data_IF_686214872227
#
_entry.id   IF_686214872227
#
_cell.length_a   1.000
_cell.length_b   1.000
_cell.length_c   1.000
_cell.angle_alpha   90.00
_cell.angle_beta   90.00
_cell.angle_gamma   90.00
#
_symmetry.space_group_name_H-M   'P 1'
#
loop_
_entity.id
_entity.type
_entity.pdbx_description
1 polymer ?
#
# COMPACT_ATOMS: atom_id res chain seq x y z
N UNK A 1 -2.37 8.27 -1.55
CA UNK A 1 -1.22 7.46 -1.81
C UNK A 1 -1.98 6.38 -2.96
N UNK A 2 -1.02 6.42 -4.05
CA UNK A 2 -0.80 4.92 -5.10
C UNK A 2 -0.12 4.25 -4.58
N UNK A 3 -0.70 2.96 -4.68
CA UNK A 3 0.30 1.54 -4.29
C UNK A 3 1.50 1.67 -5.76
N UNK A 4 2.55 1.02 -5.51
CA UNK A 4 3.35 0.41 -6.53
C UNK A 4 2.82 -0.68 -6.73
N UNK A 5 3.46 -1.12 -8.24
CA UNK A 5 2.97 -2.37 -9.16
C UNK A 5 3.74 -3.33 -8.38
N UNK A 6 4.41 -3.52 -7.81
CA UNK A 6 5.65 -4.64 -6.66
C UNK A 6 4.54 -4.57 -5.62
N UNK A 7 3.83 -3.77 -5.03
CA UNK A 7 3.13 -4.45 -3.51
C UNK A 7 1.39 -5.01 -4.22
N UNK A 8 1.18 -4.72 -5.37
CA UNK A 8 -0.21 -5.24 -5.93
C UNK A 8 0.26 -6.68 -6.65
N UNK A 9 1.33 -7.05 -6.92
CA UNK A 9 1.80 -7.92 -7.72
C UNK A 9 2.10 -8.99 -6.67
N UNK A 10 2.62 -8.66 -5.15
CA UNK A 10 3.34 -9.26 -4.26
C UNK A 10 1.93 -10.15 -3.33
N UNK A 11 0.97 -9.96 -3.71
CA UNK A 11 0.27 -10.84 -3.02
C UNK A 11 -0.23 -11.65 -3.60
N UNK A 12 -0.45 -13.19 -3.21
CA UNK A 12 -1.19 -13.91 -4.21
C UNK A 12 -2.44 -13.95 -4.29
N UNK A 13 -3.02 -14.50 -4.97
CA UNK A 13 -4.57 -14.54 -5.22
C UNK A 13 -5.24 -14.94 -4.75
N UNK A 14 -4.70 -15.77 -3.77
CA UNK A 14 -5.61 -16.66 -2.11
C UNK A 14 -5.54 -15.58 -1.13
N UNK A 15 -5.01 -14.12 -1.45
CA UNK A 15 -4.71 -13.82 0.11
C UNK A 15 -5.52 -12.43 0.33
N UNK A 16 -6.44 -12.73 0.85
CA UNK A 16 -7.92 -11.83 1.36
C UNK A 16 -6.92 -9.96 1.47
N UNK A 17 -5.77 -10.03 2.21
CA UNK A 17 -5.10 -8.44 2.49
C UNK A 17 -5.56 -8.03 1.53
N UNK A 18 -5.37 -8.04 -0.02
CA UNK A 18 -5.06 -7.18 -1.01
C UNK A 18 -6.46 -6.59 -0.77
N UNK A 19 -7.77 -7.22 -1.04
CA UNK A 19 -9.00 -7.08 -1.09
C UNK A 19 -9.59 -6.22 0.12
N UNK A 20 -8.68 -6.94 1.08
CA UNK A 20 -9.21 -5.55 2.67
C UNK A 20 -8.23 -4.59 2.85
N UNK A 21 -7.33 -4.34 2.02
CA UNK A 21 -6.22 -3.26 1.82
C UNK A 21 -6.69 -2.11 0.83
N UNK A 22 -6.81 -2.61 -0.65
CA UNK A 22 -6.87 -1.93 -1.29
C UNK A 22 -8.79 -2.06 -2.22
N UNK A 23 -9.15 -0.98 -2.44
CA UNK A 23 -10.30 -0.79 -2.86
C UNK A 23 -10.37 -1.20 -4.60
N UNK A 24 -10.74 -1.86 -4.76
CA UNK A 24 -11.34 -2.64 -6.14
C UNK A 24 -12.23 -1.81 -7.28
N UNK A 25 -13.36 -1.41 -6.60
CA UNK A 25 -14.21 -0.57 -7.14
C UNK A 25 -14.98 0.00 -6.59
N UNK A 26 -15.27 1.09 -7.23
CA UNK A 26 -16.12 2.59 -6.97
C UNK A 26 -17.53 2.81 -7.32
N UNK A 27 -18.32 2.91 -6.30
CA UNK A 27 -19.85 2.91 -6.43
C UNK A 27 -20.10 4.18 -6.68
N UNK A 28 -20.82 4.74 -7.57
CA UNK A 28 -21.62 5.80 -7.95
C UNK A 28 -22.59 6.34 -6.03
N UNK A 29 -21.98 7.61 -6.42
CA UNK A 29 -22.40 8.51 -5.29
C UNK A 29 -23.47 9.49 -5.24
N UNK A 30 -24.71 9.78 -4.60
CA UNK A 30 -25.41 10.92 -5.70
C UNK A 30 -24.24 12.17 -5.03
N UNK A 31 -24.64 13.26 -5.72
CA UNK A 31 -23.67 14.44 -6.09
C UNK A 31 -23.92 15.34 -4.56
N UNK A 32 -25.18 15.00 -4.62
CA UNK A 32 -25.55 15.86 -3.00
C UNK A 32 -24.19 15.81 -1.96
N UNK A 33 -23.22 16.55 -2.29
CA UNK A 33 -21.87 16.63 -0.91
C UNK A 33 -22.84 16.66 0.21
N UNK A 34 -23.70 17.49 0.86
CA UNK A 34 -24.38 17.75 2.04
C UNK A 34 -25.64 16.25 2.68
N UNK A 35 -25.38 15.32 1.88
CA UNK A 35 -26.37 14.27 2.25
C UNK A 35 -25.55 13.59 2.57
N UNK A 36 -25.96 12.60 3.78
CA UNK A 36 -25.14 11.16 3.77
C UNK A 36 -24.87 10.28 2.41
N UNK A 37 -24.05 9.76 2.38
CA UNK A 37 -23.48 8.80 1.33
C UNK A 37 -24.31 7.65 1.21
N UNK A 38 -25.13 7.79 -0.04
CA UNK A 38 -26.18 6.48 -0.26
C UNK A 38 -25.11 5.82 -0.49
N UNK A 39 -24.71 4.85 -0.52
CA UNK A 39 -23.78 3.56 -1.57
C UNK A 39 -25.04 2.89 -2.31
N UNK A 40 -24.26 3.32 -3.46
CA UNK A 40 -25.59 2.58 -4.87
C UNK A 40 -24.67 1.30 -5.10
N UNK A 41 -24.98 0.16 -5.30
CA UNK A 41 -24.67 -1.13 -5.99
C UNK A 41 -24.02 -0.34 -7.63
N UNK A 42 -24.60 0.36 -8.19
CA UNK A 42 -23.97 1.02 -9.45
C UNK A 42 -22.23 1.32 -9.36
N UNK A 43 -21.50 -0.02 -10.28
CA UNK A 43 -19.74 -0.30 -10.28
C UNK A 43 -19.84 1.53 -10.99
N UNK A 44 -19.16 2.14 -10.80
CA UNK A 44 -18.27 3.31 -11.78
C UNK A 44 -17.12 2.78 -12.31
N UNK A 45 -16.14 2.37 -11.27
CA UNK A 45 -14.84 2.15 -11.86
C UNK A 45 -14.48 0.62 -10.82
N UNK A 46 -13.66 0.11 -11.95
CA UNK A 46 -13.75 -0.97 -11.69
C UNK A 46 -12.31 -1.62 -12.02
N UNK A 47 -10.67 -1.49 -10.84
CA UNK A 47 -9.50 -2.06 -10.54
C UNK A 47 -9.57 -3.38 -10.73
N UNK A 48 -8.53 -3.93 -11.22
CA UNK A 48 -8.47 -5.38 -11.31
C UNK A 48 -7.21 -5.95 -11.34
N UNK A 49 -6.52 -6.62 -10.03
CA UNK A 49 -5.58 -7.40 -10.27
C UNK A 49 -5.26 -8.28 -11.58
N UNK A 50 -6.25 -8.84 -12.31
CA UNK A 50 -6.02 -9.58 -13.35
C UNK A 50 -7.63 -9.11 -13.91
N UNK A 51 -7.42 -8.42 -15.14
CA UNK A 51 -8.83 -8.54 -16.15
C UNK A 51 -8.46 -9.02 -17.12
N UNK A 52 -9.51 -10.20 -17.51
CA UNK A 52 -8.90 -11.08 -19.21
C UNK A 52 -9.57 -9.50 -20.31
N UNK A 53 -9.32 -10.49 -21.33
CA UNK A 53 -9.61 -9.53 -22.73
C UNK A 53 -11.09 -9.71 -22.94
N UNK A 54 -11.59 -10.71 -22.17
CA UNK A 54 -13.62 -10.83 -22.67
C UNK A 54 -13.98 -9.48 -21.57
N UNK A 55 -13.62 -9.60 -20.25
CA UNK A 55 -13.89 -8.60 -19.36
C UNK A 55 -14.03 -7.13 -19.54
N UNK A 56 -12.95 -7.04 -20.03
CA UNK A 56 -12.67 -5.80 -21.21
C UNK A 56 -13.30 -5.61 -22.07
N UNK A 57 -13.21 -6.22 -22.82
CA UNK A 57 -14.39 -6.16 -24.16
C UNK A 57 -15.82 -5.82 -23.70
N UNK A 58 -16.13 -6.79 -22.56
CA UNK A 58 -17.68 -6.44 -22.25
C UNK A 58 -17.71 -5.40 -21.56
N UNK A 59 -16.92 -5.12 -20.69
CA UNK A 59 -16.96 -3.73 -19.37
C UNK A 59 -17.35 -2.40 -20.49
N UNK A 60 -17.26 -1.18 -19.88
CA UNK A 60 -17.83 0.31 -20.46
C UNK A 60 -16.14 0.69 -20.14
N UNK A 61 -15.83 1.08 -21.41
CA UNK A 61 -14.41 2.30 -21.64
C UNK A 61 -14.91 3.38 -21.20
N UNK A 62 -13.64 3.97 -20.73
CA UNK A 62 -13.67 5.91 -20.66
C UNK A 62 -13.99 6.06 -21.88
N UNK A 63 -15.21 6.72 -21.62
CA UNK A 63 -16.05 7.45 -22.37
C UNK A 63 -17.39 7.02 -23.24
N UNK A 64 -17.80 5.50 -22.49
CA UNK A 64 -18.77 4.71 -23.01
C UNK A 64 -19.53 5.57 -21.38
N UNK A 65 -21.01 5.81 -21.49
CA UNK A 65 -21.82 5.86 -20.08
C UNK A 65 -22.94 5.04 -19.58
N UNK A 66 -22.39 4.90 -18.54
CA UNK A 66 -23.62 4.02 -18.08
C UNK A 66 -25.09 4.14 -18.15
N UNK A 67 -26.10 3.48 -17.91
CA UNK A 67 -27.40 3.34 -18.22
C UNK A 67 -28.07 4.49 -17.36
N UNK A 68 -27.45 4.91 -16.08
CA UNK A 68 -27.99 6.66 -15.34
C UNK A 68 -26.91 7.47 -16.06
N UNK A 69 -26.14 7.49 -16.77
CA UNK A 69 -25.63 9.04 -17.52
C UNK A 69 -24.18 9.19 -16.85
N UNK A 70 -23.42 7.98 -16.02
CA UNK A 70 -22.51 8.23 -15.73
C UNK A 70 -21.13 7.27 -16.29
N UNK A 71 -19.84 7.95 -16.49
CA UNK A 71 -18.89 7.05 -16.99
C UNK A 71 -18.71 5.84 -16.29
N UNK A 72 -18.22 5.11 -16.76
CA UNK A 72 -18.01 3.30 -16.48
C UNK A 72 -16.56 3.14 -16.98
N UNK A 73 -15.61 2.57 -16.05
CA UNK A 73 -14.19 2.35 -16.75
C UNK A 73 -13.79 0.97 -15.97
N UNK A 74 -13.37 0.13 -16.52
CA UNK A 74 -12.78 -0.96 -16.18
C UNK A 74 -11.07 -0.57 -16.74
N UNK A 75 -10.25 -0.87 -15.82
CA UNK A 75 -9.24 -0.61 -15.74
C UNK A 75 -8.33 -1.64 -15.36
N UNK A 76 -7.04 -2.48 -16.09
CA UNK A 76 -6.45 -3.84 -15.56
C UNK A 76 -5.01 -2.62 -15.30
N UNK A 77 -4.52 -4.06 -14.53
CA UNK A 77 -3.17 -3.29 -13.97
C UNK A 77 -1.90 -2.82 -15.47
N UNK A 78 -2.18 -3.59 -16.43
CA UNK A 78 -1.90 -2.98 -18.02
C UNK A 78 -2.14 -1.48 -18.05
N UNK A 79 -3.14 -0.85 -17.76
CA UNK A 79 -3.59 0.51 -18.18
C UNK A 79 -3.17 1.02 -17.00
N UNK A 80 -3.01 0.66 -15.75
CA UNK A 80 -2.59 1.56 -14.52
C UNK A 80 -0.84 1.97 -14.33
N UNK A 81 -0.40 0.60 -14.85
CA UNK A 81 0.76 0.69 -14.76
C UNK A 81 1.69 -0.07 -16.21
N UNK A 82 2.72 0.43 -16.56
CA UNK A 82 3.56 -0.33 -17.24
C UNK A 82 3.78 -1.44 -16.83
N UNK A 83 3.89 -2.54 -16.94
CA UNK A 83 4.03 -3.60 -16.34
C UNK A 83 5.94 -4.11 -16.27
N UNK A 84 6.54 -3.50 -17.50
CA UNK A 84 7.84 -3.85 -17.45
C UNK A 84 8.63 -3.21 -16.60
N UNK A 85 8.24 -1.53 -16.49
CA UNK A 85 9.44 -0.53 -15.89
C UNK A 85 8.84 -0.40 -14.38
N UNK A 86 7.49 -1.00 -14.27
CA UNK A 86 6.75 -0.62 -12.88
C UNK A 86 5.99 0.93 -12.93
N UNK A 87 6.21 1.72 -13.68
CA UNK A 87 5.60 3.18 -14.02
C UNK A 87 4.20 2.99 -13.40
N UNK A 88 3.59 4.26 -13.14
CA UNK A 88 2.65 4.31 -13.47
C UNK A 88 2.00 5.29 -15.08
N UNK A 89 0.80 4.63 -15.44
CA UNK A 89 0.39 5.43 -16.44
C UNK A 89 -0.06 6.34 -16.12
N UNK A 90 -0.84 7.61 -17.29
CA UNK A 90 -1.51 8.70 -16.72
C UNK A 90 -2.62 8.21 -16.32
N UNK A 91 -3.54 7.16 -16.76
CA UNK A 91 -4.53 6.51 -16.13
C UNK A 91 -4.10 6.14 -14.61
N UNK A 92 -3.76 5.09 -14.55
CA UNK A 92 -2.67 4.86 -13.06
C UNK A 92 -2.64 5.97 -11.99
N UNK A 93 -2.12 6.87 -12.73
CA UNK A 93 -1.93 8.36 -11.76
C UNK A 93 -3.56 8.93 -11.05
N UNK A 94 -4.35 9.13 -12.16
CA UNK A 94 -6.11 9.29 -12.01
C UNK A 94 -7.04 8.88 -11.33
N UNK A 95 -7.07 7.44 -11.67
CA UNK A 95 -7.76 5.91 -11.21
C UNK A 95 -6.51 4.93 -10.72
N UNK A 96 -6.29 4.75 -9.04
CA UNK A 96 -5.56 3.73 -8.84
C UNK A 96 -6.35 3.13 -7.52
N UNK A 97 -5.88 2.06 -6.88
CA UNK A 97 -6.90 1.49 -5.75
C UNK A 97 -6.74 2.44 -4.92
N UNK A 98 -7.39 2.45 -4.07
CA UNK A 98 -7.44 3.23 -3.19
C UNK A 98 -7.15 2.76 -1.59
N UNK A 99 -6.55 3.02 -0.82
CA UNK A 99 -6.82 2.49 0.61
C UNK A 99 -7.01 2.29 1.28
N UNK A 100 -8.27 1.33 2.68
CA UNK A 100 -9.64 0.80 2.76
C UNK A 100 -9.06 1.27 4.33
N UNK A 101 -7.74 0.59 4.49
CA UNK A 101 -7.69 0.60 6.33
C UNK A 101 -7.99 1.80 6.85
N UNK A 102 -7.70 3.24 5.97
CA UNK A 102 -8.01 4.43 6.93
C UNK A 102 -9.33 4.53 6.43
N UNK A 103 -10.06 4.33 5.45
CA UNK A 103 -11.19 4.84 4.94
C UNK A 103 -12.52 5.14 6.53
N UNK A 104 -12.70 5.74 6.80
CA UNK A 104 -13.81 6.09 7.93
C UNK A 104 -15.50 6.16 7.21
N UNK A 105 -15.86 4.65 7.46
CA UNK A 105 -17.61 4.78 7.18
C UNK A 105 -18.04 5.50 8.40
N UNK A 106 -18.28 6.38 9.52
CA UNK A 106 -18.81 6.73 10.46
C UNK A 106 -19.19 8.10 9.79
N UNK A 107 -18.16 8.70 9.14
CA UNK A 107 -18.55 9.94 8.47
C UNK A 107 -19.88 10.71 8.43
N UNK A 108 -20.70 11.47 8.79
CA UNK A 108 -21.73 11.77 8.74
C UNK A 108 -22.33 12.32 7.24
N UNK A 109 -21.44 13.22 6.72
CA UNK A 109 -21.62 13.93 5.16
C UNK A 109 -20.44 13.50 4.31
N UNK A 110 -20.51 13.18 3.04
CA UNK A 110 -19.37 12.85 2.26
C UNK A 110 -18.13 14.44 2.04
N UNK A 111 -18.33 15.09 2.57
CA UNK A 111 -17.99 16.11 2.22
C UNK A 111 -16.71 16.71 3.90
N UNK A 112 -16.97 16.05 4.45
CA UNK A 112 -16.27 15.78 6.01
C UNK A 112 -15.02 15.29 5.66
N UNK A 113 -14.62 16.21 6.06
CA UNK A 113 -12.87 16.06 5.61
C UNK A 113 -11.89 15.13 5.96
N UNK A 114 -12.44 15.62 7.76
CA UNK A 114 -12.04 14.95 9.02
C UNK A 114 -12.75 13.52 9.24
N UNK A 115 -12.27 12.29 9.31
CA UNK A 115 -12.60 10.92 10.25
C UNK A 115 -12.40 11.22 11.68
N UNK A 116 -13.37 10.35 12.27
CA UNK A 116 -13.06 10.15 14.04
C UNK A 116 -12.92 8.89 14.13
N UNK A 117 -12.38 7.65 13.05
CA UNK A 117 -12.21 6.21 13.36
C UNK A 117 -10.27 6.59 14.08
N UNK A 118 -10.32 6.22 15.37
CA UNK A 118 -9.38 5.67 15.95
C UNK A 118 -7.95 5.14 14.73
N UNK A 119 -6.64 5.57 15.05
CA UNK A 119 -5.69 5.71 14.18
C UNK A 119 -4.63 4.02 15.26
N UNK A 120 -4.64 3.65 14.74
CA UNK A 120 -4.31 2.39 15.84
C UNK A 120 -2.42 2.36 15.16
N UNK A 121 -1.81 2.88 16.68
CA UNK A 121 -0.89 2.27 16.50
C UNK A 121 0.34 1.07 16.58
N UNK A 122 -0.26 0.10 17.12
CA UNK A 122 0.14 -1.34 17.39
C UNK A 122 -0.75 -2.47 17.34
N UNK A 123 -0.96 -2.81 16.52
CA UNK A 123 -1.55 -4.64 16.65
C UNK A 123 -0.77 -5.74 16.69
N UNK A 124 -1.60 -6.88 16.32
CA UNK A 124 -0.59 -7.85 17.16
C UNK A 124 -0.09 -8.57 15.67
N UNK A 125 -0.21 -8.42 14.27
CA UNK A 125 0.09 -8.38 13.12
C UNK A 125 1.25 -8.39 12.95
N UNK A 126 1.73 -7.07 13.68
CA UNK A 126 3.24 -6.42 13.83
C UNK A 126 4.03 -7.01 14.87
N UNK A 127 3.45 -7.74 15.49
CA UNK A 127 4.41 -8.75 16.86
C UNK A 127 4.40 -9.73 16.12
N UNK A 128 3.74 -10.29 15.52
CA UNK A 128 4.05 -11.60 14.55
C UNK A 128 5.46 -11.27 13.68
N UNK A 129 5.35 -10.42 12.93
CA UNK A 129 5.79 -10.25 12.01
C UNK A 129 7.39 -9.82 12.56
N UNK A 130 7.62 -8.89 13.79
CA UNK A 130 9.02 -9.06 14.70
C UNK A 130 9.17 -9.76 15.13
N UNK A 131 8.16 -10.84 15.81
CA UNK A 131 8.74 -12.20 16.22
C UNK A 131 9.75 -13.11 15.19
N UNK A 132 9.02 -13.32 14.08
CA UNK A 132 9.34 -13.75 13.06
C UNK A 132 10.93 -13.29 12.27
N UNK A 133 10.91 -12.00 12.60
CA UNK A 133 12.31 -11.28 12.14
C UNK A 133 13.45 -11.30 12.94
N UNK A 134 13.04 -11.72 14.60
CA UNK A 134 13.90 -12.20 16.06
C UNK A 134 14.40 -13.52 15.66
N UNK A 135 13.39 -14.65 15.52
CA UNK A 135 13.70 -16.13 15.14
C UNK A 135 14.65 -16.26 13.65
N UNK A 136 14.12 -15.03 12.66
CA UNK A 136 15.30 -15.26 11.10
C UNK A 136 16.90 -14.77 12.22
N UNK A 137 17.00 -13.94 12.88
CA UNK A 137 18.17 -13.29 13.13
C UNK A 137 18.79 -14.15 14.17
N UNK A 138 18.42 -15.30 14.92
CA UNK A 138 18.69 -16.30 15.67
C UNK A 138 18.88 -17.60 15.00
N UNK A 139 18.64 -17.62 13.64
CA UNK A 139 18.54 -18.90 12.44
C UNK A 139 17.70 -20.04 12.55
N UNK A 140 16.62 -19.66 13.44
CA UNK A 140 15.83 -20.91 13.48
C UNK A 140 14.40 -20.05 12.65
N UNK A 141 15.00 -20.46 11.83
CA UNK A 141 14.06 -20.54 10.14
C UNK A 141 12.36 -21.18 10.38
N UNK A 142 12.53 -22.22 11.00
CA UNK A 142 11.53 -23.59 11.37
C UNK A 142 10.26 -22.43 12.34
N UNK A 143 10.78 -21.77 13.32
CA UNK A 143 9.86 -21.20 14.15
C UNK A 143 9.34 -19.75 13.75
N UNK A 144 10.24 -18.85 12.81
CA UNK A 144 9.63 -17.95 11.70
C UNK A 144 8.71 -18.36 10.52
N UNK A 145 9.12 -19.11 10.16
CA UNK A 145 8.07 -20.06 9.13
C UNK A 145 6.46 -20.18 10.05
N UNK A 146 6.56 -20.78 11.24
CA UNK A 146 5.57 -21.27 11.86
C UNK A 146 4.56 -19.70 12.09
N UNK A 147 5.17 -19.02 12.62
CA UNK A 147 4.96 -18.01 13.34
C UNK A 147 4.24 -16.90 11.90
N UNK A 148 5.22 -16.56 10.37
CA UNK A 148 4.34 -15.89 9.52
C UNK A 148 3.34 -17.03 9.18
N UNK A 149 3.22 -18.07 8.96
CA UNK A 149 2.20 -18.86 8.63
C UNK A 149 0.78 -18.95 9.46
N UNK A 150 0.74 -18.69 10.56
CA UNK A 150 -0.18 -18.83 11.83
C UNK A 150 -0.82 -17.32 11.07
N UNK A 151 0.14 -16.07 11.16
CA UNK A 151 -0.79 -14.60 10.92
C UNK A 151 -0.92 -14.45 9.50
N UNK A 152 -0.98 -15.64 8.45
CA UNK A 152 -1.35 -15.80 6.99
C UNK A 152 -2.78 -16.64 7.16
N UNK A 153 -2.36 -17.44 8.22
CA UNK A 153 -4.25 -18.25 8.14
C UNK A 153 -5.70 -17.12 8.22
N UNK A 154 -5.62 -15.92 9.13
CA UNK A 154 -6.65 -15.48 9.05
C UNK A 154 -7.26 -14.92 7.39
N UNK A 155 -6.40 -14.47 6.62
CA UNK A 155 -6.12 -14.07 5.64
C UNK A 155 -6.64 -14.68 4.68
N UNK A 156 -6.33 -16.18 4.79
CA UNK A 156 -6.36 -17.18 3.45
C UNK A 156 -7.70 -17.35 3.16
N UNK A 157 -7.76 -17.86 1.29
CA UNK A 157 -9.47 -18.19 1.00
C UNK A 157 -9.48 -19.41 1.31
N UNK A 158 -10.48 -19.93 2.04
CA UNK A 158 -10.88 -20.88 2.45
C UNK A 158 -11.09 -22.14 1.09
N UNK A 159 -10.04 -23.57 1.63
CA UNK A 159 -10.06 -24.76 0.45
C UNK A 159 -8.62 -24.08 -0.34
N UNK A 160 -7.64 -23.01 0.19
CA UNK A 160 -6.26 -22.75 -0.88
C UNK A 160 -5.32 -22.56 0.74
N UNK A 161 -5.37 -23.75 1.46
CA UNK A 161 -4.22 -23.71 2.76
C UNK A 161 -2.85 -23.86 2.37
N UNK A 162 -2.74 -24.44 1.42
CA UNK A 162 -1.37 -24.70 0.89
C UNK A 162 -0.71 -23.06 0.04
N UNK A 163 -1.45 -22.96 -0.60
CA UNK A 163 -1.00 -21.03 -1.00
C UNK A 163 -0.36 -20.49 -0.04
N UNK A 164 -0.77 -20.22 1.23
CA UNK A 164 -0.07 -19.43 1.94
C UNK A 164 1.01 -19.94 2.56
N UNK A 165 1.12 -20.75 2.58
CA UNK A 165 2.10 -21.90 3.80
C UNK A 165 3.72 -21.27 3.81
N UNK A 166 4.41 -20.89 4.81
CA UNK A 166 5.26 -20.52 4.56
C UNK A 166 6.61 -21.77 5.05
N UNK A 167 7.40 -21.48 4.26
CA UNK A 167 8.71 -22.87 4.22
C UNK A 167 9.56 -22.06 4.90
N UNK A 168 10.58 -22.86 5.78
CA UNK A 168 11.88 -22.61 6.10
C UNK A 168 13.04 -21.86 4.88
N UNK A 169 12.91 -23.15 4.38
CA UNK A 169 13.62 -22.06 3.08
C UNK A 169 13.23 -20.34 2.50
N UNK A 170 12.22 -20.06 2.44
CA UNK A 170 12.11 -19.12 2.43
C UNK A 170 12.16 -18.01 2.95
N UNK A 171 12.71 -17.90 4.72
CA UNK A 171 12.56 -17.43 5.40
C UNK A 171 14.31 -16.33 5.08
N UNK A 172 13.86 -15.07 4.63
CA UNK A 172 15.25 -14.62 4.34
C UNK A 172 14.49 -12.93 4.55
N UNK A 173 15.44 -12.09 5.17
CA UNK A 173 15.24 -10.52 5.28
C UNK A 173 13.89 -9.94 4.30
N UNK A 174 14.76 -10.24 3.06
CA UNK A 174 13.64 -9.79 1.77
C UNK A 174 12.13 -10.57 2.32
N UNK A 175 11.95 -11.56 2.23
CA UNK A 175 10.61 -12.07 2.34
C UNK A 175 9.73 -11.72 3.56
N UNK A 176 10.57 -11.42 4.72
CA UNK A 176 9.75 -10.45 6.06
C UNK A 176 9.52 -9.97 5.54
N UNK A 177 10.77 -8.84 4.98
CA UNK A 177 10.30 -7.39 4.48
C UNK A 177 8.58 -6.99 3.75
N UNK A 178 8.60 -8.64 2.83
CA UNK A 178 7.57 -7.98 2.17
C UNK A 178 6.31 -8.80 3.01
N UNK A 179 6.67 -9.53 3.67
CA UNK A 179 5.59 -10.09 4.59
C UNK A 179 5.07 -8.89 5.51
N UNK A 180 5.70 -8.12 5.93
CA UNK A 180 5.67 -6.29 6.46
C UNK A 180 5.01 -5.55 5.60
N UNK A 181 5.34 -5.56 4.33
CA UNK A 181 4.54 -4.85 3.05
C UNK A 181 2.92 -5.03 3.52
N UNK A 182 2.79 -6.98 3.13
CA UNK A 182 1.21 -7.06 2.54
C UNK A 182 0.74 -6.90 4.15
N UNK A 183 1.38 -6.98 5.05
CA UNK A 183 0.28 -6.68 6.30
C UNK A 183 0.05 -5.78 6.96
N UNK A 184 1.08 -4.54 6.91
CA UNK A 184 1.26 -3.37 7.48
C UNK A 184 1.45 -2.20 6.20
N UNK A 185 0.72 -2.76 5.17
CA UNK A 185 0.81 -1.66 3.97
C UNK A 185 -0.37 -0.95 4.50
N UNK A 186 -0.09 0.75 4.28
CA UNK A 186 -0.64 1.82 4.69
C UNK A 186 -0.69 2.27 5.57
N UNK A 187 -0.23 2.17 6.75
CA UNK A 187 -0.65 1.92 8.28
C UNK A 187 1.00 2.95 8.52
N UNK A 188 1.84 3.63 7.67
CA UNK A 188 3.00 4.68 8.13
C UNK A 188 4.05 3.56 8.83
N UNK A 189 4.36 2.45 9.22
CA UNK A 189 5.74 1.75 9.37
C UNK A 189 6.48 1.60 8.18
N UNK A 190 6.39 1.68 7.00
CA UNK A 190 7.21 0.91 5.47
C UNK A 190 8.29 1.87 6.01
N UNK A 191 8.75 2.97 5.84
CA UNK A 191 9.74 3.73 6.30
C UNK A 191 10.54 3.49 7.33
N UNK A 192 10.20 3.17 8.32
CA UNK A 192 11.05 2.73 9.58
C UNK A 192 11.47 1.78 9.80
N UNK A 193 10.82 0.91 9.22
CA UNK A 193 11.04 -0.42 8.59
C UNK A 193 11.71 -1.16 7.94
N UNK A 194 12.05 -0.05 6.65
CA UNK A 194 13.35 -0.25 5.74
C UNK A 194 14.31 0.32 6.21
N UNK A 195 14.28 1.68 6.78
CA UNK A 195 15.04 2.59 7.59
C UNK A 195 15.77 1.42 8.20
N UNK A 196 15.66 0.82 9.59
CA UNK A 196 16.17 0.17 10.12
C UNK A 196 17.08 -1.08 9.91
N UNK A 197 16.01 -1.87 8.91
CA UNK A 197 16.89 -3.05 8.02
C UNK A 197 17.59 -2.45 7.32
N UNK A 198 18.69 -1.44 7.35
CA UNK A 198 19.12 -0.67 6.32
C UNK A 198 18.80 -0.94 4.62
N UNK A 199 17.38 -1.46 4.28
CA UNK A 199 17.26 -1.94 2.99
C UNK A 199 16.23 -0.73 2.68
N UNK A 200 16.13 0.84 2.84
CA UNK A 200 15.48 1.61 2.57
C UNK A 200 15.59 2.26 1.20
N UNK A 201 16.99 2.32 0.73
CA UNK A 201 17.50 2.87 -0.55
C UNK A 201 17.50 1.78 -1.28
N UNK A 202 18.13 0.70 -1.50
CA UNK A 202 17.85 -0.17 -2.18
C UNK A 202 16.58 -0.85 -2.62
N UNK A 203 15.46 -0.56 -1.32
CA UNK A 203 14.17 -1.18 -1.86
C UNK A 203 13.35 -0.11 -2.56
N UNK A 204 13.21 1.31 -2.05
CA UNK A 204 13.17 2.34 -2.38
C UNK A 204 13.62 2.36 -4.20
N UNK A 205 14.60 2.63 -4.77
CA UNK A 205 15.60 2.11 -5.63
C UNK A 205 14.85 1.16 -6.77
N UNK A 206 14.64 -0.57 -6.01
CA UNK A 206 13.97 -1.46 -6.73
C UNK A 206 13.02 -1.10 -7.31
N UNK A 207 11.93 -0.66 -6.35
CA UNK A 207 10.57 -1.12 -6.35
C UNK A 207 9.45 0.64 -6.68
N UNK A 208 10.30 1.81 -6.42
CA UNK A 208 9.54 3.01 -6.71
C UNK A 208 10.01 3.47 -7.75
N UNK A 209 9.14 3.78 -8.48
CA UNK A 209 10.15 3.98 -10.07
C UNK A 209 9.89 5.69 -10.31
N UNK A 210 9.18 6.54 -9.01
CA UNK A 210 9.00 8.08 -8.97
C UNK A 210 10.29 8.17 -8.04
N UNK A 211 11.23 7.47 -7.68
CA UNK A 211 11.90 7.41 -6.74
C UNK A 211 14.16 7.48 -7.35
N UNK A 212 13.60 6.40 -8.29
CA UNK A 212 14.82 5.84 -8.71
C UNK A 212 15.99 6.56 -8.97
N UNK A 213 15.84 8.03 -9.87
CA UNK A 213 16.99 8.66 -10.41
C UNK A 213 16.86 10.21 -8.98
N UNK A 214 16.29 10.01 -8.50
CA UNK A 214 15.87 11.14 -6.97
C UNK A 214 16.79 10.92 -6.08
N UNK A 215 16.20 9.47 -5.56
CA UNK A 215 16.91 9.29 -4.21
C UNK A 215 18.52 9.24 -3.91
N UNK A 216 18.88 9.71 -2.86
CA UNK A 216 20.60 9.22 -2.59
C UNK A 216 20.52 8.56 -1.34
N UNK A 217 21.79 8.30 -1.38
CA UNK A 217 22.34 7.51 0.37
C UNK A 217 22.23 8.76 1.44
N UNK A 218 22.61 10.01 1.09
CA UNK A 218 21.43 10.62 2.37
C UNK A 218 20.10 10.81 2.68
N UNK A 219 19.44 11.22 1.59
CA UNK A 219 17.91 10.46 1.99
C UNK A 219 17.46 9.53 3.30
N UNK A 220 18.14 8.74 3.52
CA UNK A 220 18.01 7.80 4.31
C UNK A 220 17.72 8.74 5.90
N UNK A 221 18.33 9.69 5.71
CA UNK A 221 18.13 11.07 6.71
C UNK A 221 17.48 11.39 6.49
N UNK A 222 16.68 12.42 7.26
CA UNK A 222 15.86 13.37 6.85
C UNK A 222 16.58 14.60 7.47
N UNK A 223 16.42 16.03 5.91
CA UNK A 223 16.57 17.09 7.06
C UNK A 223 15.98 17.42 8.52
N UNK A 224 16.69 18.32 8.84
CA UNK A 224 16.13 18.94 10.06
C UNK A 224 14.90 20.02 9.73
N UNK A 225 13.58 19.99 9.90
CA UNK A 225 12.86 20.89 9.70
C UNK A 225 13.43 22.50 9.67
N UNK A 226 13.24 23.36 8.36
CA UNK A 226 13.37 24.33 8.70
C UNK A 226 13.22 25.72 9.75
N UNK A 227 11.92 24.99 10.03
CA UNK A 227 11.33 26.08 11.89
C UNK A 227 12.70 25.60 12.46
N UNK A 228 13.22 24.07 13.09
CA UNK A 228 13.32 24.00 13.87
C UNK A 228 14.96 24.58 14.15
N UNK A 229 15.34 24.53 12.98
CA UNK A 229 16.78 25.22 12.77
C UNK A 229 16.58 26.82 12.92
N UNK A 230 15.55 27.62 12.38
CA UNK A 230 15.01 29.04 12.34
C UNK A 230 15.09 29.47 13.75
N UNK A 231 14.62 28.32 14.74
CA UNK A 231 14.27 29.11 16.12
C UNK A 231 15.12 29.06 17.24
N UNK A 232 16.29 28.33 16.91
CA UNK A 232 17.29 27.67 17.85
C UNK A 232 17.82 29.10 18.24
N UNK A 233 18.41 29.19 19.56
CA UNK A 233 18.92 30.59 20.02
C UNK A 233 20.67 30.36 19.66
N UNK A 234 21.27 29.43 19.95
CA UNK A 234 22.62 28.68 19.63
C UNK A 234 22.88 28.33 18.37
N UNK A 235 22.62 28.57 16.77
CA UNK A 235 23.15 28.55 15.98
C UNK A 235 24.09 28.34 15.48
N UNK A 236 24.80 28.77 16.36
CA UNK A 236 26.66 28.30 15.97
C UNK A 236 26.83 26.77 16.18
N UNK A 237 25.54 26.07 16.61
CA UNK A 237 25.89 24.56 17.35
C UNK A 237 25.10 23.90 16.65
N UNK A 238 23.92 24.38 16.27
CA UNK A 238 22.88 24.13 15.62
C UNK A 238 23.15 23.83 14.21
N UNK A 239 22.99 23.11 13.42
CA UNK A 239 23.72 23.06 11.82
C UNK A 239 22.21 22.11 11.34
N UNK A 240 21.83 22.55 10.22
CA UNK A 240 21.44 21.71 8.99
C UNK A 240 22.36 19.96 8.64
N UNK A 241 22.18 19.46 8.56
CA UNK A 241 22.88 18.34 7.59
C UNK A 241 23.55 18.50 6.86
N UNK A 242 24.90 18.74 6.22
CA UNK A 242 25.92 19.07 4.98
C UNK A 242 24.67 18.82 4.03
N UNK A 243 24.44 17.88 3.31
CA UNK A 243 23.76 17.18 2.38
C UNK A 243 22.58 18.35 1.87
N UNK A 244 21.94 18.43 3.13
CA UNK A 244 20.77 19.29 2.87
C UNK A 244 21.09 21.03 2.85
N UNK A 245 21.81 21.64 3.48
CA UNK A 245 22.87 22.89 3.92
C UNK A 245 23.52 23.36 2.29
N UNK A 246 22.21 23.99 1.74
CA UNK A 246 22.63 24.41 0.69
C UNK A 246 21.92 25.76 0.03
#
# INVERSE_FOLDING_TARGET
>A
TMPSLFMIQNFNEYDKRLYGSLQEYWCWIPTDWNQKPVYSDTVLIRHFRSVTDEEVAAGRRRGETHPLGHELFVEGLNHMYNLQTGEPTMNGRSCYHTNLKLLDSSREFAKDEKGHKDFIWFRLGEVYLSQAELYMYMGQKEEAAKVITELRKRALTEGHEEALKVTPDMITLDFILDEYMRELSMEGFRWYTLKRTGKLLERALKYNPDVKDKMKAYHVTRPIPQNEVDVVTNKDEFHQLPEYDK
#
